data_IF_507517350259
#
_entry.id   IF_507517350259
#
_cell.length_a   1.000
_cell.length_b   1.000
_cell.length_c   1.000
_cell.angle_alpha   90.00
_cell.angle_beta   90.00
_cell.angle_gamma   90.00
#
_symmetry.space_group_name_H-M   'P 1'
#
loop_
_entity.id
_entity.type
_entity.pdbx_description
1 polymer ?
#
# COMPACT_ATOMS: atom_id res chain seq x y z
N UNK A 1 -16.09 25.55 -24.29
CA UNK A 1 -16.41 23.78 -24.08
C UNK A 1 -16.95 23.96 -25.98
N UNK A 2 -16.55 22.71 -26.31
CA UNK A 2 -17.23 22.34 -27.64
C UNK A 2 -18.10 20.74 -27.30
N UNK A 3 -18.56 20.18 -28.60
CA UNK A 3 -19.34 18.96 -28.38
C UNK A 3 -18.67 17.92 -27.92
N UNK A 4 -17.44 18.22 -28.09
CA UNK A 4 -16.32 16.84 -27.39
C UNK A 4 -16.25 16.62 -25.87
N UNK A 5 -16.22 17.94 -25.11
CA UNK A 5 -16.39 18.04 -23.85
C UNK A 5 -17.55 17.99 -23.75
N UNK A 6 -18.82 18.03 -23.94
CA UNK A 6 -19.92 17.82 -23.92
C UNK A 6 -20.34 16.51 -23.30
N UNK A 7 -20.34 15.86 -24.32
CA UNK A 7 -20.14 14.24 -24.81
C UNK A 7 -19.35 14.04 -23.49
N UNK A 8 -18.27 14.12 -23.27
CA UNK A 8 -17.60 13.33 -21.98
C UNK A 8 -18.10 14.00 -20.59
N UNK A 9 -19.07 15.31 -20.67
CA UNK A 9 -19.56 15.12 -19.41
C UNK A 9 -20.51 14.53 -19.52
N UNK A 10 -21.34 14.59 -20.24
CA UNK A 10 -22.45 13.09 -19.96
C UNK A 10 -22.18 11.95 -19.55
N UNK A 11 -20.91 11.16 -20.23
CA UNK A 11 -20.16 10.14 -19.72
C UNK A 11 -20.17 10.50 -18.27
N UNK A 12 -19.61 11.06 -17.90
CA UNK A 12 -18.95 11.32 -16.19
C UNK A 12 -20.34 11.69 -15.54
N UNK A 13 -21.61 12.50 -15.94
CA UNK A 13 -22.74 12.53 -15.20
C UNK A 13 -23.13 10.90 -14.97
N UNK A 14 -23.59 10.03 -16.01
CA UNK A 14 -23.84 8.85 -16.33
C UNK A 14 -23.58 8.26 -14.76
N UNK A 15 -21.76 7.88 -14.82
CA UNK A 15 -21.15 7.76 -13.85
C UNK A 15 -21.53 8.18 -12.59
N UNK A 16 -21.32 9.17 -12.23
CA UNK A 16 -21.82 9.83 -11.01
C UNK A 16 -23.20 9.47 -10.40
N UNK A 17 -24.45 9.50 -11.47
CA UNK A 17 -25.80 9.19 -11.21
C UNK A 17 -25.76 7.76 -11.05
N UNK A 18 -25.05 6.94 -11.83
CA UNK A 18 -24.54 5.31 -11.12
C UNK A 18 -23.95 4.84 -10.04
N UNK A 19 -23.28 6.03 -9.35
CA UNK A 19 -22.98 5.74 -8.19
C UNK A 19 -23.71 5.91 -6.98
N UNK A 20 -24.20 7.28 -7.16
CA UNK A 20 -25.55 7.70 -6.41
C UNK A 20 -26.58 6.59 -6.14
N UNK A 21 -27.07 6.89 -7.14
CA UNK A 21 -28.13 5.40 -7.32
C UNK A 21 -28.17 4.30 -6.73
N UNK A 22 -26.73 3.89 -7.18
CA UNK A 22 -26.20 2.37 -6.89
C UNK A 22 -26.31 2.21 -5.47
N UNK A 23 -25.45 3.21 -4.90
CA UNK A 23 -25.57 2.81 -3.25
C UNK A 23 -26.49 3.49 -2.30
N UNK A 24 -27.42 4.06 -2.45
CA UNK A 24 -28.62 4.86 -2.02
C UNK A 24 -30.04 4.30 -1.68
N UNK A 25 -30.11 3.78 -3.59
CA UNK A 25 -31.22 3.46 -3.68
C UNK A 25 -31.26 1.65 -3.94
N UNK A 26 -30.56 1.62 -4.93
CA UNK A 26 -30.64 0.26 -5.82
C UNK A 26 -29.95 -1.20 -5.11
N UNK A 27 -29.07 -1.00 -3.85
CA UNK A 27 -28.81 -1.85 -3.07
C UNK A 27 -29.36 -2.37 -2.21
N UNK A 28 -29.94 -0.95 -1.46
CA UNK A 28 -31.07 -1.65 -0.37
C UNK A 28 -32.35 -2.22 -0.75
N UNK A 29 -32.84 -1.54 -2.58
CA UNK A 29 -33.97 -2.44 -2.59
C UNK A 29 -33.36 -3.88 -3.08
N UNK A 30 -32.67 -4.56 -3.82
CA UNK A 30 -32.45 -4.94 -5.00
C UNK A 30 -31.57 -6.16 -3.98
N UNK A 31 -30.68 -5.74 -3.19
CA UNK A 31 -30.16 -6.64 -2.04
C UNK A 31 -28.44 -6.87 -2.60
N UNK A 32 -27.51 -6.58 -2.13
CA UNK A 32 -26.06 -5.85 -2.25
C UNK A 32 -25.31 -7.23 -3.44
N UNK A 33 -25.83 -8.58 -3.01
CA UNK A 33 -25.20 -9.18 -4.64
C UNK A 33 -25.60 -9.17 -5.25
N UNK A 34 -27.44 -9.05 -5.62
CA UNK A 34 -28.10 -8.84 -6.86
C UNK A 34 -27.17 -7.23 -7.61
N UNK A 35 -27.00 -6.63 -7.08
CA UNK A 35 -26.48 -5.06 -6.93
C UNK A 35 -25.00 -5.64 -8.04
N UNK A 36 -24.48 -6.16 -6.97
CA UNK A 36 -23.02 -6.03 -7.44
C UNK A 36 -22.81 -6.81 -8.64
N UNK A 37 -23.57 -8.06 -8.38
CA UNK A 37 -22.90 -9.27 -9.85
C UNK A 37 -23.80 -8.78 -10.99
N UNK A 38 -25.01 -8.19 -11.18
CA UNK A 38 -25.84 -8.15 -12.44
C UNK A 38 -26.15 -6.93 -12.25
N UNK A 39 -26.19 -6.01 -11.87
CA UNK A 39 -26.84 -4.44 -12.14
C UNK A 39 -25.68 -3.52 -12.25
N UNK A 40 -24.49 -3.60 -11.54
CA UNK A 40 -23.12 -2.65 -11.70
C UNK A 40 -22.51 -3.11 -13.10
N UNK A 41 -22.23 -4.63 -13.37
CA UNK A 41 -21.46 -4.89 -14.51
C UNK A 41 -22.43 -4.80 -15.55
N UNK A 42 -23.88 -5.13 -15.62
CA UNK A 42 -24.89 -4.57 -16.90
C UNK A 42 -25.10 -3.00 -17.27
N UNK A 43 -24.76 -2.16 -16.50
CA UNK A 43 -24.39 -0.69 -16.17
C UNK A 43 -23.21 -0.33 -16.79
N UNK A 44 -22.02 -1.13 -17.02
CA UNK A 44 -20.94 -0.54 -17.50
C UNK A 44 -20.42 -1.45 -18.27
N UNK A 45 -21.39 -2.55 -18.78
CA UNK A 45 -21.54 -3.06 -20.07
C UNK A 45 -22.77 -2.15 -21.28
N UNK A 46 -23.82 -1.63 -21.04
CA UNK A 46 -23.96 -0.60 -21.48
C UNK A 46 -23.44 0.66 -22.11
N UNK A 47 -22.64 1.01 -21.05
CA UNK A 47 -22.48 2.44 -20.79
C UNK A 47 -20.77 1.90 -21.65
N UNK A 48 -20.04 0.98 -21.40
CA UNK A 48 -19.37 0.74 -22.71
C UNK A 48 -19.72 0.45 -24.79
N UNK A 49 -20.84 -0.32 -24.49
CA UNK A 49 -21.37 -0.37 -25.80
C UNK A 49 -21.85 0.84 -26.28
N UNK A 50 -22.33 1.80 -25.70
CA UNK A 50 -22.74 3.14 -25.93
C UNK A 50 -21.40 3.90 -27.20
N UNK A 51 -20.21 3.76 -25.90
CA UNK A 51 -19.05 4.23 -26.42
C UNK A 51 -18.33 3.20 -27.27
N UNK A 52 -18.63 2.63 -27.69
CA UNK A 52 -18.26 1.82 -28.87
C UNK A 52 -18.64 1.66 -29.72
N UNK A 53 -19.76 2.73 -30.02
CA UNK A 53 -20.73 2.46 -31.05
C UNK A 53 -20.56 4.46 -31.86
N UNK A 54 -19.15 4.83 -30.79
CA UNK A 54 -18.83 6.26 -31.47
C UNK A 54 -17.67 6.46 -32.14
N UNK A 55 -16.94 7.25 -32.69
CA UNK A 55 -15.97 7.43 -33.30
C UNK A 55 -14.85 7.05 -32.57
N UNK A 56 -13.72 6.09 -32.61
CA UNK A 56 -12.75 5.65 -31.94
C UNK A 56 -12.10 6.67 -31.64
N UNK A 57 -11.58 7.03 -30.55
CA UNK A 57 -10.54 8.22 -29.89
C UNK A 57 -8.89 7.80 -30.08
N UNK A 58 -8.63 8.42 -30.50
CA UNK A 58 -6.85 7.84 -30.41
C UNK A 58 -6.02 8.77 -28.88
N UNK A 59 -5.14 7.95 -28.45
CA UNK A 59 -4.47 8.19 -27.58
C UNK A 59 -3.55 8.84 -27.71
N UNK A 60 -2.36 9.90 -26.97
CA UNK A 60 -1.69 11.38 -27.60
C UNK A 60 -0.07 10.19 -27.85
N UNK A 61 0.16 9.56 -27.05
CA UNK A 61 0.98 8.09 -27.54
C UNK A 61 1.65 7.98 -28.71
N UNK A 62 3.01 7.77 -29.49
CA UNK A 62 3.11 7.74 -30.51
C UNK A 62 2.99 5.94 -31.01
N UNK A 63 2.08 5.71 -31.63
CA UNK A 63 1.94 4.32 -31.91
C UNK A 63 3.00 3.39 -32.20
N UNK A 64 3.71 3.79 -32.56
CA UNK A 64 4.98 2.93 -32.78
C UNK A 64 5.78 2.50 -31.06
N UNK A 65 5.39 2.98 -29.95
CA UNK A 65 5.80 2.75 -28.96
C UNK A 65 4.56 2.47 -28.55
N UNK A 66 3.16 1.84 -29.00
CA UNK A 66 2.22 0.78 -28.43
C UNK A 66 2.80 -0.09 -27.91
N UNK A 67 3.49 -1.19 -28.23
CA UNK A 67 3.55 -2.81 -27.50
C UNK A 67 4.38 -2.22 -26.50
N UNK A 68 5.37 -1.10 -26.45
CA UNK A 68 6.47 -0.91 -25.38
C UNK A 68 5.26 -0.73 -23.81
N UNK A 69 4.57 0.45 -24.08
CA UNK A 69 3.33 1.34 -23.40
C UNK A 69 2.88 -0.21 -22.40
N UNK A 70 2.37 -0.77 -23.08
CA UNK A 70 1.76 -2.24 -22.92
C UNK A 70 2.88 -2.73 -22.14
N UNK A 71 3.85 -3.84 -22.34
CA UNK A 71 4.80 -4.24 -22.07
C UNK A 71 5.15 -3.35 -20.26
N UNK A 72 5.35 -2.26 -20.50
CA UNK A 72 5.65 -1.77 -19.10
C UNK A 72 4.38 -1.63 -18.13
N UNK A 73 3.42 -1.38 -18.52
CA UNK A 73 2.06 -1.46 -17.96
C UNK A 73 2.06 -3.04 -17.17
N UNK A 74 2.15 -4.19 -17.91
CA UNK A 74 2.20 -5.34 -16.81
C UNK A 74 3.56 -5.74 -16.54
N UNK A 75 4.82 -5.25 -16.47
CA UNK A 75 6.01 -4.95 -15.76
C UNK A 75 5.29 -4.27 -14.35
N UNK A 76 4.88 -3.25 -14.37
CA UNK A 76 4.48 -2.14 -13.46
C UNK A 76 3.53 -3.33 -12.59
N UNK A 77 1.78 -3.70 -12.98
CA UNK A 77 1.32 -4.85 -12.54
C UNK A 77 1.78 -5.93 -11.81
N UNK A 78 2.86 -6.84 -12.56
CA UNK A 78 3.77 -7.29 -11.69
C UNK A 78 4.48 -7.20 -10.53
N UNK A 79 5.49 -6.30 -10.74
CA UNK A 79 5.61 -5.48 -9.79
C UNK A 79 4.65 -5.19 -8.27
N UNK A 80 3.78 -4.60 -8.62
CA UNK A 80 2.77 -4.27 -7.78
C UNK A 80 2.26 -5.40 -6.77
N UNK A 81 2.16 -6.66 -7.90
CA UNK A 81 1.87 -8.15 -6.91
C UNK A 81 3.06 -8.70 -6.34
N UNK A 82 4.19 -8.03 -6.72
CA UNK A 82 5.11 -9.21 -6.07
C UNK A 82 5.32 -8.54 -4.54
N UNK A 83 5.48 -6.81 -4.81
CA UNK A 83 5.59 -6.21 -4.17
C UNK A 83 4.26 -6.50 -2.77
N UNK A 84 3.55 -6.03 -2.88
CA UNK A 84 2.12 -6.27 -2.21
C UNK A 84 2.39 -7.92 -1.79
N UNK A 85 2.47 -9.22 -2.12
CA UNK A 85 3.11 -10.50 -1.85
C UNK A 85 3.93 -10.22 -0.67
N UNK A 86 5.01 -9.59 -0.95
CA UNK A 86 6.43 -9.53 -0.59
C UNK A 86 6.10 -8.90 1.15
N UNK A 87 4.74 -7.93 0.98
CA UNK A 87 4.36 -7.50 2.50
C UNK A 87 3.51 -8.47 3.17
N UNK A 88 3.58 -9.69 2.47
CA UNK A 88 2.54 -10.30 3.23
C UNK A 88 3.52 -11.07 3.86
N UNK A 89 5.25 -11.46 4.00
CA UNK A 89 5.81 -11.81 4.82
C UNK A 89 6.03 -11.28 5.64
N UNK A 90 5.50 -9.94 5.97
CA UNK A 90 6.18 -9.01 7.08
C UNK A 90 4.66 -9.07 7.53
N UNK A 91 3.71 -8.64 7.05
CA UNK A 91 2.24 -8.70 8.02
C UNK A 91 1.79 -9.38 8.62
N UNK A 92 2.10 -10.59 7.86
CA UNK A 92 1.36 -11.97 7.99
C UNK A 92 0.34 -12.29 6.73
N UNK A 93 -0.36 -13.78 6.78
CA UNK A 93 -0.52 -13.97 5.44
C UNK A 93 -1.89 -14.48 5.95
N UNK A 94 -3.31 -14.15 4.92
CA UNK A 94 -4.51 -14.42 5.32
C UNK A 94 -5.56 -15.35 4.10
N UNK A 95 -6.95 -15.33 4.97
CA UNK A 95 -7.47 -16.41 3.93
C UNK A 95 -7.80 -15.24 3.06
N UNK A 96 -8.08 -15.45 1.63
CA UNK A 96 -9.07 -15.10 0.78
C UNK A 96 -10.94 -14.60 0.76
N UNK A 97 -11.03 -13.43 0.71
CA UNK A 97 -12.88 -13.12 1.34
C UNK A 97 -13.70 -13.71 0.11
N UNK A 98 -13.01 -14.26 -0.73
CA UNK A 98 -13.91 -14.91 -1.97
C UNK A 98 -13.74 -16.47 -2.03
N UNK A 99 -15.44 -16.44 -2.46
CA UNK A 99 -15.80 -17.75 -2.79
C UNK A 99 -14.35 -18.98 -3.67
N UNK A 100 -14.09 -19.79 -3.38
CA UNK A 100 -13.28 -20.29 -3.51
C UNK A 100 -13.33 -21.58 -4.73
N UNK A 101 -14.76 -21.92 -4.77
CA UNK A 101 -15.75 -22.46 -5.90
C UNK A 101 -15.26 -21.95 -6.71
N UNK A 102 -15.23 -22.80 -7.91
CA UNK A 102 -15.20 -22.34 -9.34
C UNK A 102 -16.40 -21.21 -10.00
N UNK A 103 -17.66 -21.83 -9.72
CA UNK A 103 -18.65 -20.92 -9.90
C UNK A 103 -18.36 -19.59 -9.32
N UNK A 104 -18.25 -19.25 -8.11
CA UNK A 104 -17.74 -18.41 -7.28
C UNK A 104 -16.65 -17.07 -7.73
N UNK A 105 -15.53 -18.25 -8.32
CA UNK A 105 -14.42 -17.53 -9.01
C UNK A 105 -15.05 -17.27 -10.39
N UNK A 106 -15.45 -18.06 -10.97
CA UNK A 106 -15.72 -17.05 -12.19
C UNK A 106 -17.70 -16.32 -12.29
N UNK A 107 -18.01 -15.94 -11.08
CA UNK A 107 -19.42 -15.23 -10.58
C UNK A 107 -18.10 -13.72 -10.59
N UNK A 108 -16.87 -13.75 -9.55
CA UNK A 108 -16.14 -12.52 -9.57
C UNK A 108 -15.47 -11.88 -10.58
N UNK A 109 -14.84 -13.03 -11.78
CA UNK A 109 -14.35 -12.42 -12.70
C UNK A 109 -15.19 -11.64 -13.39
N UNK A 110 -16.87 -12.29 -14.01
CA UNK A 110 -17.28 -11.57 -14.30
C UNK A 110 -18.03 -10.26 -13.93
N UNK A 111 -18.51 -10.49 -12.29
CA UNK A 111 -18.85 -9.60 -12.09
C UNK A 111 -17.82 -8.40 -11.60
N UNK A 112 -16.84 -8.27 -10.61
CA UNK A 112 -15.87 -7.00 -10.92
C UNK A 112 -15.05 -6.85 -11.80
N UNK A 113 -14.39 -8.29 -12.51
CA UNK A 113 -13.54 -7.95 -13.21
C UNK A 113 -13.94 -7.48 -14.60
N UNK A 114 -15.24 -7.87 -15.12
CA UNK A 114 -16.08 -6.82 -15.86
C UNK A 114 -15.76 -5.51 -16.22
N UNK A 115 -16.73 -4.95 -14.56
CA UNK A 115 -16.35 -3.73 -14.37
C UNK A 115 -14.91 -3.04 -14.42
N UNK A 116 -13.93 -4.06 -14.12
CA UNK A 116 -13.04 -3.28 -13.51
C UNK A 116 -12.46 -2.81 -15.04
N UNK A 117 -12.56 -3.54 -15.93
CA UNK A 117 -11.70 -3.31 -17.32
C UNK A 117 -12.85 -2.45 -18.22
N UNK A 118 -14.37 -2.68 -17.85
CA UNK A 118 -15.25 -1.71 -18.84
C UNK A 118 -14.76 -0.10 -17.90
N UNK A 119 -14.23 0.51 -17.50
CA UNK A 119 -14.39 1.41 -16.49
C UNK A 119 -12.86 2.02 -17.29
N UNK A 120 -12.16 1.41 -17.64
CA UNK A 120 -10.67 1.51 -18.55
C UNK A 120 -11.59 2.06 -19.83
N UNK A 121 -12.11 1.91 -20.40
CA UNK A 121 -12.53 1.82 -21.77
C UNK A 121 -13.34 3.18 -22.03
N UNK A 122 -14.03 3.21 -20.85
CA UNK A 122 -15.08 4.59 -19.87
C UNK A 122 -14.24 5.64 -20.26
N UNK A 123 -13.01 5.67 -19.45
CA UNK A 123 -12.45 6.35 -18.96
C UNK A 123 -11.09 6.78 -20.24
N UNK A 124 -10.88 5.88 -21.36
CA UNK A 124 -9.99 6.46 -22.42
C UNK A 124 -10.58 7.17 -23.41
N UNK A 125 -12.21 6.63 -23.09
CA UNK A 125 -12.86 7.53 -24.14
C UNK A 125 -12.97 8.51 -23.73
N UNK A 126 -13.18 9.63 -22.37
CA UNK A 126 -13.66 10.43 -21.54
C UNK A 126 -12.12 11.20 -22.26
N UNK A 127 -10.83 10.55 -21.12
CA UNK A 127 -9.72 11.39 -21.94
C UNK A 127 -9.15 11.54 -22.81
N UNK A 128 -9.34 11.07 -23.63
CA UNK A 128 -8.76 11.18 -25.26
C UNK A 128 -9.81 11.73 -26.36
N UNK A 129 -11.01 12.07 -25.57
CA UNK A 129 -11.74 12.91 -26.72
C UNK A 129 -11.81 14.00 -26.75
N UNK A 130 -11.44 14.88 -25.64
CA UNK A 130 -11.46 15.83 -25.16
C UNK A 130 -10.19 16.87 -25.95
N UNK A 131 -10.58 17.86 -26.09
CA UNK A 131 -9.58 18.87 -26.58
C UNK A 131 -8.40 18.99 -25.96
N UNK A 132 -6.70 19.63 -26.37
CA UNK A 132 -5.83 19.34 -25.13
C UNK A 132 -6.16 20.51 -24.10
N UNK A 133 -6.70 21.64 -24.36
CA UNK A 133 -6.68 22.55 -23.45
C UNK A 133 -7.32 22.61 -22.20
N UNK A 134 -8.33 21.38 -22.40
CA UNK A 134 -9.52 20.81 -21.30
C UNK A 134 -8.79 19.39 -20.58
N UNK A 135 -7.76 18.86 -21.05
CA UNK A 135 -7.64 17.64 -20.83
C UNK A 135 -7.50 17.06 -19.56
N UNK A 136 -6.28 18.47 -19.02
CA UNK A 136 -6.12 18.42 -17.35
C UNK A 136 -7.15 18.53 -16.59
N UNK A 137 -8.00 19.61 -16.53
CA UNK A 137 -9.26 19.12 -15.97
C UNK A 137 -10.20 18.22 -16.01
N UNK A 138 -10.80 17.25 -17.11
CA UNK A 138 -11.26 16.37 -17.58
C UNK A 138 -10.41 15.35 -16.59
N UNK A 139 -8.96 15.17 -16.79
CA UNK A 139 -7.88 14.16 -16.08
C UNK A 139 -8.05 14.44 -14.86
N UNK A 140 -8.08 15.22 -14.54
CA UNK A 140 -8.75 15.35 -12.79
C UNK A 140 -9.67 14.95 -12.39
N UNK A 141 -11.08 15.10 -13.15
CA UNK A 141 -12.19 15.11 -12.82
C UNK A 141 -12.43 13.64 -13.13
N UNK A 142 -12.37 12.71 -13.65
CA UNK A 142 -11.87 11.22 -14.05
C UNK A 142 -11.29 10.96 -12.75
N UNK A 143 -10.23 11.40 -12.53
CA UNK A 143 -9.62 10.67 -10.97
C UNK A 143 -10.14 10.88 -10.04
N UNK A 144 -10.90 11.88 -9.70
CA UNK A 144 -12.18 12.38 -8.36
C UNK A 144 -12.96 10.82 -8.86
N UNK A 145 -13.50 11.07 -9.98
CA UNK A 145 -15.39 10.65 -10.12
C UNK A 145 -14.96 8.68 -10.23
N UNK A 146 -13.70 8.50 -10.66
CA UNK A 146 -13.41 6.96 -10.54
C UNK A 146 -13.00 6.72 -9.29
N UNK A 147 -11.91 7.42 -8.45
CA UNK A 147 -11.94 6.71 -7.17
C UNK A 147 -12.81 6.82 -6.15
N UNK A 148 -13.39 7.85 -6.47
CA UNK A 148 -15.11 8.12 -5.41
C UNK A 148 -15.88 6.80 -5.76
N UNK A 149 -16.33 6.37 -6.92
CA UNK A 149 -16.83 5.09 -7.49
C UNK A 149 -16.50 3.61 -6.94
N UNK A 150 -14.66 3.75 -6.23
CA UNK A 150 -14.65 2.53 -5.72
C UNK A 150 -14.50 2.25 -4.43
N UNK A 151 -14.64 3.49 -3.94
CA UNK A 151 -14.76 3.47 -2.28
C UNK A 151 -15.91 3.17 -1.91
N UNK A 152 -16.19 2.03 -0.72
CA UNK A 152 -17.12 2.25 -0.19
C UNK A 152 -17.96 3.21 1.22
N UNK A 153 -18.28 4.08 0.79
CA UNK A 153 -18.79 5.50 1.23
C UNK A 153 -19.86 5.09 2.31
N UNK A 154 -20.15 3.31 2.88
CA UNK A 154 -20.83 3.02 3.66
C UNK A 154 -19.79 3.01 5.02
N UNK A 155 -18.53 2.87 4.70
CA UNK A 155 -17.34 3.25 5.88
C UNK A 155 -17.65 4.52 6.43
N UNK A 156 -17.42 5.02 5.61
CA UNK A 156 -17.67 7.04 6.17
C UNK A 156 -18.29 6.94 7.39
N UNK A 157 -19.78 6.06 7.13
CA UNK A 157 -20.88 6.69 8.43
C UNK A 157 -20.33 6.14 9.71
N UNK A 158 -19.31 4.96 9.72
CA UNK A 158 -19.02 4.56 11.19
C UNK A 158 -17.34 5.21 11.66
N UNK A 159 -17.00 6.23 11.49
CA UNK A 159 -16.17 7.28 11.24
C UNK A 159 -16.09 7.99 12.63
N UNK A 160 -15.57 7.69 13.96
CA UNK A 160 -16.53 8.64 15.15
C UNK A 160 -14.72 9.47 15.26
N UNK A 161 -13.60 9.29 15.28
CA UNK A 161 -12.70 9.53 15.75
C UNK A 161 -11.97 10.00 14.35
N UNK A 162 -10.63 11.02 15.08
CA UNK A 162 -9.25 11.53 14.23
C UNK A 162 -8.58 10.02 13.65
N UNK A 163 -8.32 9.54 14.60
CA UNK A 163 -7.41 8.24 14.44
C UNK A 163 -8.08 7.48 13.34
N UNK A 164 -9.15 7.08 13.54
CA UNK A 164 -9.79 6.35 12.30
C UNK A 164 -10.28 7.07 10.64
N UNK A 165 -10.36 8.53 11.19
CA UNK A 165 -10.12 9.24 9.40
C UNK A 165 -9.16 8.74 9.13
N UNK A 166 -7.78 9.26 9.76
CA UNK A 166 -6.16 9.20 9.30
C UNK A 166 -6.26 7.73 8.87
N UNK A 167 -6.94 6.60 9.30
CA UNK A 167 -6.14 5.02 8.74
C UNK A 167 -7.22 4.95 7.67
N UNK A 168 -8.44 5.73 7.48
CA UNK A 168 -9.57 5.58 6.22
C UNK A 168 -8.71 6.35 4.88
N UNK A 169 -8.47 7.44 5.52
CA UNK A 169 -7.51 7.78 4.28
C UNK A 169 -6.52 7.12 3.80
N UNK A 170 -5.57 6.83 4.50
CA UNK A 170 -4.67 6.17 4.28
C UNK A 170 -4.46 4.46 3.93
N UNK A 171 -5.68 3.51 4.25
CA UNK A 171 -6.38 2.80 3.90
C UNK A 171 -6.58 3.07 2.11
N UNK A 172 -7.75 3.76 2.04
CA UNK A 172 -8.83 2.90 1.17
C UNK A 172 -8.88 4.37 0.23
N UNK A 173 -8.60 5.66 0.76
CA UNK A 173 -9.12 7.22 -0.23
C UNK A 173 -7.42 6.95 -0.96
N UNK A 174 -6.27 8.04 -0.33
CA UNK A 174 -5.37 7.96 -1.03
C UNK A 174 -4.80 6.60 -2.03
N UNK A 175 -4.62 5.93 -1.36
CA UNK A 175 -3.50 4.70 -2.68
C UNK A 175 -4.62 4.44 -4.09
N UNK A 176 -6.26 4.64 -3.71
CA UNK A 176 -7.49 4.71 -4.90
C UNK A 176 -6.60 5.79 -5.90
N UNK A 177 -6.80 7.22 -5.25
CA UNK A 177 -6.58 8.47 -5.88
C UNK A 177 -5.14 8.45 -6.86
N UNK A 178 -3.93 7.32 -5.67
CA UNK A 178 -2.69 7.28 -6.46
C UNK A 178 -2.69 6.41 -7.80
N UNK A 179 -3.18 5.14 -7.39
CA UNK A 179 -3.89 4.30 -8.39
C UNK A 179 -4.66 4.93 -10.06
N UNK A 180 -5.51 5.53 -9.73
CA UNK A 180 -6.45 6.66 -10.38
C UNK A 180 -5.77 7.42 -11.28
N UNK A 181 -4.76 8.15 -10.66
CA UNK A 181 -3.81 8.89 -11.66
C UNK A 181 -2.83 8.08 -12.29
N UNK A 182 -2.51 7.13 -11.88
CA UNK A 182 -1.74 5.96 -12.84
C UNK A 182 -2.47 6.05 -14.35
N UNK A 183 -3.30 5.19 -13.76
CA UNK A 183 -4.31 4.37 -14.51
C UNK A 183 -4.77 5.58 -15.96
N UNK A 184 -5.11 6.72 -15.44
CA UNK A 184 -5.66 8.29 -16.36
C UNK A 184 -3.93 8.19 -17.48
N UNK A 185 -2.97 8.41 -16.75
CA UNK A 185 -2.09 8.37 -17.48
C UNK A 185 -2.06 7.11 -18.31
N UNK A 186 -1.75 6.43 -17.92
CA UNK A 186 -1.60 4.82 -19.05
C UNK A 186 -2.57 5.06 -20.08
N UNK A 187 -3.63 5.50 -19.62
CA UNK A 187 -4.66 5.85 -20.62
C UNK A 187 -4.36 7.27 -21.70
N UNK A 188 -3.71 7.88 -21.23
CA UNK A 188 -3.46 9.19 -21.93
C UNK A 188 -2.64 8.89 -23.28
N UNK A 189 -1.20 8.10 -22.83
CA UNK A 189 -0.65 8.00 -23.62
C UNK A 189 -0.47 7.20 -24.70
N UNK A 190 -1.07 5.60 -24.06
CA UNK A 190 -1.42 4.38 -24.43
C UNK A 190 -3.02 3.30 -24.68
N UNK A 191 -3.96 4.59 -24.69
CA UNK A 191 -5.55 4.09 -24.41
C UNK A 191 -5.89 3.14 -23.24
N UNK A 192 -6.78 2.61 -23.49
CA UNK A 192 -7.52 1.32 -22.58
C UNK A 192 -6.54 0.06 -21.94
N UNK A 193 -6.07 -0.32 -23.10
CA UNK A 193 -5.27 -1.67 -23.17
C UNK A 193 -4.54 -2.03 -21.96
N UNK A 194 -3.18 -0.74 -22.19
CA UNK A 194 -2.28 -0.81 -20.98
C UNK A 194 -2.80 -0.56 -20.16
N UNK A 195 -4.21 0.20 -19.73
CA UNK A 195 -4.27 0.49 -17.99
C UNK A 195 -5.02 -0.65 -17.81
N UNK A 196 -6.10 -1.58 -18.55
CA UNK A 196 -7.00 -2.54 -18.57
C UNK A 196 -6.02 -3.49 -18.42
N UNK A 197 -4.46 -4.37 -18.93
CA UNK A 197 -3.29 -4.78 -18.59
C UNK A 197 -3.27 -4.88 -16.99
N UNK A 198 -2.73 -3.69 -16.62
CA UNK A 198 -2.17 -3.22 -15.18
C UNK A 198 -3.03 -3.89 -14.18
N UNK A 199 -4.98 -3.15 -14.49
CA UNK A 199 -5.50 -3.41 -13.50
C UNK A 199 -6.26 -4.65 -13.17
N UNK A 200 -5.65 -5.74 -14.64
CA UNK A 200 -5.72 -6.69 -14.37
C UNK A 200 -5.03 -7.44 -13.40
N UNK A 201 -3.60 -7.17 -13.89
CA UNK A 201 -2.41 -8.02 -13.13
C UNK A 201 -2.60 -8.20 -11.61
N UNK A 202 -3.43 -6.78 -11.34
CA UNK A 202 -3.11 -6.60 -9.66
C UNK A 202 -4.65 -7.11 -9.01
N UNK A 203 -5.58 -7.15 -9.96
CA UNK A 203 -6.79 -7.58 -8.68
C UNK A 203 -6.66 -9.21 -9.41
N UNK A 204 -6.28 -9.88 -10.71
CA UNK A 204 -6.70 -11.41 -10.69
C UNK A 204 -5.75 -12.03 -9.46
N UNK A 205 -5.40 -11.87 -8.98
CA UNK A 205 -4.45 -12.68 -7.55
C UNK A 205 -5.54 -12.75 -6.20
N UNK A 206 -5.95 -11.54 -6.48
CA UNK A 206 -6.77 -11.77 -5.31
C UNK A 206 -8.51 -12.41 -5.20
N UNK A 207 -8.93 -12.83 -7.04
CA UNK A 207 -9.64 -13.46 -6.81
C UNK A 207 -9.28 -14.76 -7.34
N UNK A 208 -8.02 -15.49 -7.39
CA UNK A 208 -7.88 -17.00 -7.83
C UNK A 208 -7.14 -17.01 -6.71
N UNK A 209 -6.28 -16.29 -5.80
CA UNK A 209 -5.50 -17.28 -4.64
C UNK A 209 -6.33 -17.52 -3.62
N UNK A 210 -6.57 -18.43 -3.20
CA UNK A 210 -7.40 -18.63 -1.87
C UNK A 210 -6.92 -18.17 -0.65
N UNK A 211 -5.27 -18.05 -0.94
CA UNK A 211 -4.46 -16.92 0.50
C UNK A 211 -3.74 -15.99 0.02
N UNK A 212 -4.00 -14.57 0.79
CA UNK A 212 -3.63 -13.40 0.29
C UNK A 212 -3.10 -12.51 1.46
N UNK A 213 -2.04 -11.64 1.29
CA UNK A 213 -1.29 -11.15 2.33
C UNK A 213 -2.31 -10.06 3.44
N UNK A 214 -2.13 -10.42 4.50
CA UNK A 214 -2.92 -9.54 5.62
C UNK A 214 -2.62 -8.34 5.96
N UNK A 215 -2.15 -7.29 5.03
CA UNK A 215 -1.38 -6.16 5.24
C UNK A 215 -1.93 -5.42 6.23
N UNK A 216 -0.79 -4.56 7.16
CA UNK A 216 -1.66 -3.34 8.11
C UNK A 216 -1.99 -2.52 7.20
N UNK A 217 -2.75 -1.89 7.71
CA UNK A 217 -3.27 -0.39 7.05
C UNK A 217 -2.45 0.34 6.66
N UNK A 218 -0.67 0.49 7.29
CA UNK A 218 0.13 1.63 6.89
C UNK A 218 0.81 0.88 5.63
N UNK A 219 1.06 -0.62 5.94
CA UNK A 219 1.70 -1.39 4.49
C UNK A 219 0.82 -1.25 3.83
N UNK A 220 -0.37 -1.38 3.73
CA UNK A 220 -1.06 -1.15 2.56
C UNK A 220 -1.29 0.22 2.11
N UNK A 221 -1.25 1.51 2.96
CA UNK A 221 -0.98 2.39 2.55
C UNK A 221 -0.16 2.88 1.71
N UNK A 222 1.20 2.45 2.73
CA UNK A 222 2.02 2.89 1.46
C UNK A 222 2.31 2.27 0.45
N UNK A 223 2.03 0.81 0.27
CA UNK A 223 2.34 0.06 -1.19
C UNK A 223 1.06 0.67 -1.89
N UNK A 224 0.10 1.27 -1.87
CA UNK A 224 -0.75 1.32 -2.65
C UNK A 224 -0.77 3.09 -3.10
N UNK A 225 0.17 3.77 -2.18
CA UNK A 225 0.31 5.09 -2.55
C UNK A 225 1.54 5.03 -3.55
N UNK A 226 2.76 4.85 -2.80
CA UNK A 226 4.39 4.75 -3.18
C UNK A 226 4.35 4.20 -4.42
N UNK A 227 3.71 2.92 -4.74
CA UNK A 227 4.27 2.21 -6.10
C UNK A 227 3.49 3.35 -7.79
N UNK A 228 2.09 3.24 -7.46
CA UNK A 228 1.77 4.18 -8.46
C UNK A 228 2.78 5.79 -8.93
N UNK A 229 2.89 6.74 -8.30
CA UNK A 229 3.72 7.08 -8.28
C UNK A 229 5.29 6.82 -8.67
N UNK A 230 5.63 5.94 -8.46
CA UNK A 230 7.42 5.33 -8.46
C UNK A 230 6.62 4.92 -10.29
N UNK A 231 5.74 4.69 -10.50
CA UNK A 231 5.69 3.44 -11.82
C UNK A 231 4.99 4.90 -12.71
N UNK A 232 4.26 6.12 -11.90
CA UNK A 232 4.20 7.11 -13.22
C UNK A 232 5.57 7.58 -13.30
N UNK A 233 6.35 7.91 -12.57
CA UNK A 233 7.67 8.59 -12.80
C UNK A 233 8.43 7.97 -13.86
N UNK A 234 8.69 6.10 -12.96
CA UNK A 234 9.48 5.64 -14.27
C UNK A 234 8.64 5.80 -15.91
N UNK A 235 6.95 5.64 -16.04
CA UNK A 235 6.81 5.18 -16.88
C UNK A 235 6.86 6.62 -17.61
N UNK A 236 6.80 7.58 -17.11
CA UNK A 236 6.89 8.92 -18.03
C UNK A 236 8.53 9.20 -18.59
N UNK A 237 9.49 8.91 -17.46
CA UNK A 237 10.34 9.32 -17.68
C UNK A 237 11.34 8.30 -19.05
N UNK A 238 10.64 7.17 -18.93
CA UNK A 238 10.80 5.78 -20.23
C UNK A 238 10.68 6.17 -21.35
N UNK A 239 8.66 6.72 -21.44
CA UNK A 239 8.43 7.01 -22.25
C UNK A 239 8.86 7.82 -23.07
N UNK A 240 9.57 9.12 -22.32
CA UNK A 240 10.07 10.40 -22.99
C UNK A 240 11.63 10.32 -23.86
N UNK A 241 12.02 9.41 -23.68
CA UNK A 241 13.36 8.88 -23.71
C UNK A 241 13.22 8.27 -24.98
N UNK A 242 12.18 7.00 -25.06
CA UNK A 242 12.02 5.93 -26.40
C UNK A 242 11.05 7.00 -27.32
N UNK A 243 10.60 8.43 -26.44
CA UNK A 243 9.70 8.86 -27.89
C UNK A 243 10.69 9.62 -28.78
N UNK A 244 12.03 9.68 -28.02
CA UNK A 244 13.08 10.84 -28.48
C UNK A 244 12.35 12.25 -28.35
N UNK A 245 11.86 12.39 -27.18
CA UNK A 245 11.52 14.11 -26.71
C UNK A 245 12.63 14.22 -25.62
N UNK A 246 13.66 13.66 -25.66
CA UNK A 246 14.83 14.07 -24.53
C UNK A 246 16.12 14.52 -25.65
N UNK A 247 16.95 15.27 -25.35
CA UNK A 247 17.83 15.73 -26.74
C UNK A 247 18.91 14.84 -26.21
N UNK A 248 19.85 14.52 -27.20
CA UNK A 248 20.84 13.39 -27.49
C UNK A 248 21.79 13.33 -26.22
N UNK A 249 22.03 14.54 -26.10
CA UNK A 249 23.27 15.03 -24.89
C UNK A 249 22.40 14.68 -23.92
N UNK A 250 21.51 14.61 -23.47
CA UNK A 250 20.80 14.42 -22.21
C UNK A 250 21.19 12.69 -21.61
N UNK A 251 20.82 11.97 -22.97
CA UNK A 251 20.18 10.67 -22.96
C UNK A 251 21.75 9.76 -22.60
N UNK A 252 22.59 10.19 -22.66
CA UNK A 252 24.20 9.39 -23.16
C UNK A 252 24.15 9.61 -21.08
N UNK A 253 23.52 9.98 -20.47
CA UNK A 253 24.16 10.37 -19.14
C UNK A 253 23.57 9.04 -17.90
N UNK A 254 22.36 8.45 -19.17
CA UNK A 254 21.28 7.37 -17.72
C UNK A 254 21.07 6.42 -18.18
N UNK A 255 21.48 5.07 -17.79
CA UNK A 255 21.24 4.02 -17.87
C UNK A 255 20.11 3.43 -17.23
N UNK A 256 19.13 3.15 -17.71
CA UNK A 256 17.56 2.59 -17.17
C UNK A 256 17.42 1.49 -15.60
N UNK A 257 19.12 0.63 -15.69
CA UNK A 257 19.00 -0.32 -14.55
C UNK A 257 19.39 0.82 -13.71
N UNK A 258 20.04 1.91 -13.19
CA UNK A 258 20.42 2.47 -12.26
C UNK A 258 19.17 3.14 -11.46
N UNK A 259 17.98 3.44 -12.66
CA UNK A 259 16.69 3.83 -11.65
C UNK A 259 15.83 2.64 -11.28
N UNK A 260 15.90 1.38 -12.17
CA UNK A 260 15.59 0.37 -11.24
C UNK A 260 15.77 -0.27 -10.10
N UNK A 261 17.08 -0.05 -10.03
CA UNK A 261 18.19 -0.31 -8.33
C UNK A 261 17.63 1.12 -7.17
N UNK A 262 17.56 2.30 -8.04
CA UNK A 262 16.98 3.14 -7.29
C UNK A 262 15.52 3.12 -6.57
N UNK A 263 15.04 2.99 -7.61
CA UNK A 263 13.87 3.18 -7.01
C UNK A 263 13.43 2.06 -5.75
N UNK A 264 13.80 0.35 -6.47
CA UNK A 264 13.57 -0.32 -5.04
C UNK A 264 13.91 -0.50 -4.02
N UNK A 265 15.44 0.34 -3.87
CA UNK A 265 16.18 0.79 -2.47
C UNK A 265 15.33 1.63 -1.97
N UNK A 266 14.77 3.27 -3.08
CA UNK A 266 13.75 3.97 -1.69
C UNK A 266 12.71 3.29 -1.79
N UNK A 267 12.12 2.03 -2.02
CA UNK A 267 11.29 1.64 -1.26
C UNK A 267 11.68 0.85 -0.80
N UNK A 268 12.77 -0.25 -0.35
CA UNK A 268 13.19 -0.51 0.70
C UNK A 268 13.58 0.44 2.01
N UNK A 269 14.06 1.59 1.80
CA UNK A 269 14.18 2.35 2.97
C UNK A 269 13.38 2.83 3.80
N UNK A 270 11.86 3.44 2.50
CA UNK A 270 10.85 4.16 3.21
C UNK A 270 10.01 2.57 4.27
N UNK A 271 10.37 1.56 3.34
CA UNK A 271 9.78 0.34 4.03
C UNK A 271 10.31 0.46 5.71
N UNK A 272 11.58 0.44 5.72
CA UNK A 272 12.44 0.35 6.55
C UNK A 272 12.52 1.73 7.49
N UNK A 273 11.98 2.71 7.21
CA UNK A 273 11.54 3.66 8.00
C UNK A 273 10.30 4.16 8.70
N UNK A 274 9.35 3.67 7.59
CA UNK A 274 7.92 3.43 8.32
C UNK A 274 7.45 2.32 8.92
N UNK A 275 8.35 1.53 9.85
CA UNK A 275 8.32 0.26 10.36
C UNK A 275 7.86 -0.88 9.92
N UNK A 276 7.71 -0.85 8.90
CA UNK A 276 6.94 -2.20 7.57
C UNK A 276 7.37 -3.56 8.28
N UNK A 277 8.75 -3.70 8.51
CA UNK A 277 9.31 -4.45 9.05
C UNK A 277 9.27 -4.94 10.66
N UNK A 278 8.75 -5.86 10.75
CA UNK A 278 8.83 -6.76 12.32
C UNK A 278 9.39 -6.33 13.13
N UNK A 279 10.93 -5.78 12.77
CA UNK A 279 12.26 -5.48 13.07
C UNK A 279 12.58 -4.39 13.06
N UNK A 280 13.34 -3.81 14.50
CA UNK A 280 13.46 -2.34 14.80
C UNK A 280 14.79 -2.50 15.76
N UNK A 281 15.50 -1.59 15.24
CA UNK A 281 16.68 -1.27 16.05
C UNK A 281 16.42 -0.38 17.54
N UNK A 282 17.08 -0.73 18.57
CA UNK A 282 16.56 -0.10 20.05
C UNK A 282 18.30 0.43 20.19
N UNK A 283 18.61 1.90 20.57
CA UNK A 283 19.98 1.85 21.28
C UNK A 283 20.19 1.83 22.80
N UNK A 284 21.10 1.12 23.14
CA UNK A 284 21.18 0.71 24.39
C UNK A 284 21.40 1.50 25.31
N UNK A 285 21.31 2.02 26.78
CA UNK A 285 21.44 3.21 27.29
C UNK A 285 22.44 3.20 28.89
N UNK A 286 21.89 1.26 29.33
CA UNK A 286 22.12 1.21 30.82
C UNK A 286 23.03 -0.04 30.59
N UNK A 287 24.11 -0.46 31.64
CA UNK A 287 24.65 -1.36 32.19
C UNK A 287 24.08 -2.82 32.11
N UNK A 288 22.94 -2.30 32.48
CA UNK A 288 22.01 -3.39 32.95
C UNK A 288 21.84 -4.84 32.45
N UNK A 289 22.37 -5.27 31.34
CA UNK A 289 22.45 -6.43 30.79
C UNK A 289 24.23 -6.67 30.48
N UNK A 290 24.75 -6.21 31.09
CA UNK A 290 26.19 -6.69 30.58
C UNK A 290 26.73 -8.14 31.29
N UNK A 291 27.71 -8.84 31.04
CA UNK A 291 27.89 -8.49 29.35
C UNK A 291 28.33 -8.89 28.07
N UNK A 292 26.62 -9.51 28.16
CA UNK A 292 25.86 -10.13 27.17
C UNK A 292 25.28 -8.67 26.13
N UNK A 293 25.09 -7.39 26.83
CA UNK A 293 25.22 -6.54 26.22
C UNK A 293 25.51 -4.83 26.55
N UNK A 294 25.91 -4.03 26.02
CA UNK A 294 26.75 -2.93 26.19
C UNK A 294 25.61 -1.63 26.14
N UNK A 295 25.74 -0.56 26.94
CA UNK A 295 25.57 0.80 26.38
C UNK A 295 26.48 1.31 25.01
N UNK A 296 25.68 1.45 24.27
CA UNK A 296 25.93 1.92 23.07
C UNK A 296 25.95 0.82 21.89
N UNK A 297 25.53 -0.12 22.30
CA UNK A 297 25.05 -1.48 21.28
C UNK A 297 23.85 -0.72 20.84
N UNK A 298 23.03 -1.47 19.85
CA UNK A 298 22.23 -1.61 18.59
C UNK A 298 21.34 -2.99 19.11
N UNK A 299 19.99 -2.91 19.49
CA UNK A 299 19.74 -4.36 19.86
C UNK A 299 18.67 -4.69 18.57
N UNK A 300 18.51 -5.12 17.92
CA UNK A 300 17.61 -5.65 16.91
C UNK A 300 16.75 -6.31 17.64
N UNK A 301 15.45 -5.95 17.87
CA UNK A 301 14.01 -6.34 18.33
C UNK A 301 12.87 -6.54 17.40
N UNK A 302 12.47 -7.46 17.31
CA UNK A 302 11.31 -8.34 16.56
C UNK A 302 9.82 -7.95 17.32
N UNK A 303 8.57 -7.65 16.69
CA UNK A 303 7.70 -7.60 17.28
C UNK A 303 7.23 -9.24 17.28
N UNK A 304 6.89 -9.95 18.16
CA UNK A 304 6.66 -11.18 18.53
C UNK A 304 5.29 -10.74 19.15
N UNK A 305 4.15 -12.16 19.28
CA UNK A 305 2.90 -12.18 20.14
C UNK A 305 3.74 -12.64 21.27
N UNK A 306 3.07 -12.43 22.58
CA UNK A 306 3.95 -12.85 24.13
C UNK A 306 3.77 -14.11 24.31
N UNK A 307 3.08 -14.83 23.32
CA UNK A 307 2.57 -16.45 23.75
C UNK A 307 3.77 -16.98 22.97
N UNK A 308 4.69 -16.45 22.13
CA UNK A 308 6.30 -16.91 21.62
C UNK A 308 7.58 -16.62 22.36
N UNK A 309 7.04 -15.95 23.31
CA UNK A 309 8.11 -15.73 24.58
C UNK A 309 8.32 -16.62 25.52
N UNK A 310 9.48 -17.17 25.54
CA UNK A 310 10.22 -18.16 26.26
C UNK A 310 10.88 -18.00 27.69
N UNK A 311 11.11 -18.19 28.47
CA UNK A 311 11.75 -18.01 29.47
C UNK A 311 13.70 -18.50 28.98
N UNK A 312 14.18 -17.27 29.59
CA UNK A 312 15.68 -16.95 28.53
C UNK A 312 15.66 -15.93 26.96
N UNK A 313 14.39 -15.53 27.03
CA UNK A 313 14.59 -14.56 25.83
C UNK A 313 15.06 -12.98 26.51
N UNK A 314 15.24 -12.52 25.86
CA UNK A 314 15.42 -10.79 26.23
C UNK A 314 14.26 -10.02 25.49
N UNK A 315 13.35 -9.47 26.19
CA UNK A 315 12.27 -8.46 25.70
C UNK A 315 12.63 -7.05 26.31
N UNK A 316 12.17 -6.29 25.01
CA UNK A 316 11.66 -4.85 24.97
C UNK A 316 10.42 -4.81 25.68
N UNK A 317 10.11 -3.52 27.10
CA UNK A 317 8.77 -3.92 27.45
C UNK A 317 8.59 -2.24 27.85
N UNK A 318 7.48 -1.76 28.27
CA UNK A 318 7.20 0.26 28.73
C UNK A 318 7.06 -0.77 30.29
N UNK A 319 7.31 0.54 30.80
CA UNK A 319 7.02 0.70 32.48
C UNK A 319 6.80 2.07 33.10
N UNK A 320 6.06 2.72 32.84
CA UNK A 320 5.54 3.98 32.97
C UNK A 320 5.82 4.67 31.89
N UNK A 321 7.00 5.42 31.97
CA UNK A 321 7.53 6.55 30.37
C UNK A 321 8.63 5.62 29.75
N UNK A 322 9.09 4.81 30.26
CA UNK A 322 10.42 4.38 29.66
C UNK A 322 10.35 2.63 29.07
N UNK A 323 11.05 2.58 28.27
CA UNK A 323 11.73 1.59 27.86
C UNK A 323 12.77 0.57 28.46
N UNK A 324 12.06 -0.52 29.22
CA UNK A 324 13.15 -1.57 29.78
C UNK A 324 13.65 -2.74 28.40
N UNK A 325 14.75 -3.39 28.45
CA UNK A 325 15.14 -3.96 27.81
C UNK A 325 16.09 -5.27 28.82
N UNK A 326 15.28 -6.64 29.40
CA UNK A 326 15.63 -7.51 30.27
C UNK A 326 15.12 -9.02 30.04
N UNK A 327 15.98 -9.58 30.48
CA UNK A 327 15.64 -11.36 30.59
C UNK A 327 14.61 -12.01 31.11
N UNK A 328 14.00 -12.79 30.30
CA UNK A 328 12.54 -13.29 31.07
C UNK A 328 13.28 -14.46 31.71
N UNK A 329 13.26 -14.40 33.01
CA UNK A 329 13.55 -16.10 33.92
C UNK A 329 12.41 -16.55 34.20
N UNK A 330 11.39 -16.39 34.34
CA UNK A 330 9.90 -16.99 34.70
C UNK A 330 8.61 -16.54 33.68
N UNK A 331 7.79 -17.34 33.78
CA UNK A 331 6.56 -16.89 33.05
C UNK A 331 5.40 -17.52 34.41
N UNK A 332 4.94 -16.63 34.87
CA UNK A 332 3.74 -17.06 35.92
C UNK A 332 2.54 -17.38 35.50
N UNK A 333 1.84 -18.45 36.29
CA UNK A 333 0.55 -18.86 35.59
C UNK A 333 -0.68 -18.21 35.16
N UNK A 334 -0.24 -16.57 35.34
CA UNK A 334 -1.20 -15.49 34.59
C UNK A 334 -0.79 -15.32 33.75
N UNK A 335 0.42 -15.78 33.09
CA UNK A 335 0.37 -15.13 31.43
C UNK A 335 1.81 -14.53 31.68
N UNK A 336 2.31 -13.65 32.98
CA UNK A 336 3.15 -12.84 32.83
C UNK A 336 4.28 -13.21 33.09
N UNK A 337 5.37 -11.68 33.13
CA UNK A 337 6.66 -12.44 32.73
C UNK A 337 7.28 -11.43 34.17
N UNK A 338 8.13 -12.61 34.44
CA UNK A 338 8.92 -12.19 35.60
C UNK A 338 11.06 -12.06 34.77
N UNK A 339 10.99 -10.35 34.79
CA UNK A 339 12.38 -9.84 34.33
C UNK A 339 13.40 -9.73 34.96
N UNK A 340 14.79 -9.97 34.83
CA UNK A 340 15.69 -9.53 35.26
C UNK A 340 16.82 -9.09 34.14
N UNK A 341 17.68 -7.83 34.81
CA UNK A 341 18.57 -7.81 33.95
C UNK A 341 20.09 -8.46 34.66
N UNK A 342 20.57 -9.12 33.13
CA UNK A 342 21.84 -9.90 33.41
C UNK A 342 23.08 -9.67 34.47
N UNK A 343 23.31 -8.10 34.72
CA UNK A 343 23.90 -7.88 35.91
C UNK A 343 23.43 -7.33 37.00
N UNK A 344 21.70 -7.72 37.25
CA UNK A 344 21.59 -7.10 38.31
C UNK A 344 21.41 -8.44 39.14
N UNK A 345 21.76 -7.84 40.52
CA UNK A 345 21.24 -8.97 41.65
C UNK A 345 20.00 -9.72 42.36
N UNK A 346 19.20 -8.89 42.18
CA UNK A 346 17.88 -9.31 42.29
C UNK A 346 17.02 -9.34 40.87
N UNK A 347 15.84 -10.20 41.12
CA UNK A 347 14.88 -10.33 39.61
C UNK A 347 14.11 -8.57 39.90
N UNK A 348 13.78 -8.13 38.81
CA UNK A 348 12.63 -7.06 38.59
C UNK A 348 11.34 -7.02 39.35
N UNK A 349 11.30 -6.16 40.68
CA UNK A 349 9.81 -6.30 41.24
C UNK A 349 8.68 -6.38 41.01
N UNK A 350 8.09 -5.69 39.53
CA UNK A 350 6.92 -5.82 39.06
C UNK A 350 7.40 -6.58 37.93
N UNK A 351 6.35 -7.57 37.92
CA UNK A 351 5.63 -8.42 36.58
C UNK A 351 5.32 -7.45 35.24
N UNK A 352 5.48 -7.96 34.38
CA UNK A 352 5.05 -7.57 32.80
C UNK A 352 4.36 -8.44 32.09
N UNK A 353 3.27 -7.52 32.25
CA UNK A 353 1.80 -7.88 31.43
C UNK A 353 2.19 -7.92 29.94
N UNK A 354 1.67 -9.16 29.38
CA UNK A 354 1.78 -9.27 27.94
C UNK A 354 1.27 -8.06 26.87
N UNK A 355 0.51 -7.13 27.06
CA UNK A 355 0.24 -6.12 26.71
C UNK A 355 1.58 -4.79 26.84
N UNK A 356 2.48 -4.88 27.63
CA UNK A 356 3.64 -4.21 27.86
C UNK A 356 4.85 -4.69 27.09
N UNK A 357 4.94 -6.33 26.54
CA UNK A 357 5.38 -6.44 25.52
C UNK A 357 5.94 -5.51 24.25
N UNK A 358 6.93 -4.85 24.03
CA UNK A 358 7.12 -4.77 22.60
C UNK A 358 7.94 -5.16 21.32
N UNK A 359 8.94 -6.17 21.98
CA UNK A 359 9.80 -7.36 21.27
C UNK A 359 10.49 -7.59 21.75
N UNK A 360 11.22 -8.72 21.19
CA UNK A 360 11.71 -9.76 21.53
C UNK A 360 13.27 -9.81 20.55
N UNK A 361 14.38 -9.40 21.86
CA UNK A 361 15.40 -9.49 20.76
C UNK A 361 16.16 -10.60 20.14
N UNK A 362 16.05 -10.06 18.60
CA UNK A 362 16.67 -11.14 17.85
C UNK A 362 18.42 -11.27 17.57
N UNK A 363 19.08 -10.04 17.99
CA UNK A 363 20.72 -10.01 17.50
C UNK A 363 21.02 -8.61 18.15
N UNK A 364 22.03 -8.51 18.34
CA UNK A 364 22.99 -7.48 18.61
C UNK A 364 24.18 -6.65 18.12
N UNK A 365 24.42 -5.37 17.40
CA UNK A 365 24.82 -5.26 16.69
C UNK A 365 25.70 -4.04 16.88
N UNK A 366 26.95 -4.41 17.77
CA UNK A 366 28.08 -3.80 18.82
C UNK A 366 28.62 -2.47 18.49
N UNK A 367 28.68 -1.78 19.16
CA UNK A 367 29.30 -0.35 19.14
C UNK A 367 28.65 0.79 17.86
N UNK A 368 28.10 0.41 17.05
CA UNK A 368 27.10 1.56 16.06
C UNK A 368 26.14 2.44 16.82
N UNK A 369 25.70 2.41 18.14
CA UNK A 369 25.02 3.14 18.56
C UNK A 369 25.69 4.35 18.96
N UNK A 370 26.96 4.25 19.69
CA UNK A 370 27.78 5.42 19.42
C UNK A 370 27.81 6.78 18.82
N UNK A 371 27.15 6.31 17.70
CA UNK A 371 27.07 6.95 16.56
C UNK A 371 26.54 8.34 16.98
N UNK A 372 24.85 7.54 17.32
CA UNK A 372 23.72 8.31 17.87
C UNK A 372 24.10 8.82 18.71
N UNK A 373 24.98 8.48 20.04
CA UNK A 373 25.63 9.06 21.15
C UNK A 373 26.15 10.25 21.11
N UNK A 374 26.60 10.45 20.02
CA UNK A 374 27.58 11.40 19.76
C UNK A 374 26.66 12.43 19.16
N UNK A 375 25.49 12.21 18.54
CA UNK A 375 25.27 13.66 18.19
C UNK A 375 23.41 14.12 18.72
N UNK A 376 23.49 12.99 19.85
CA UNK A 376 21.89 13.30 20.90
C UNK A 376 22.43 14.58 21.90
N UNK A 377 24.60 14.78 22.27
CA UNK A 377 24.57 15.44 23.20
C UNK A 377 24.69 14.21 24.76
N UNK A 378 25.35 14.29 25.58
CA UNK A 378 25.50 13.56 26.69
C UNK A 378 24.78 13.81 27.57
N UNK A 379 23.51 12.26 27.40
CA UNK A 379 23.27 12.24 28.70
C UNK A 379 23.19 10.43 28.75
N UNK A 380 24.47 9.77 29.08
CA UNK A 380 23.97 8.34 29.60
C UNK A 380 23.34 8.52 30.42
N UNK A 381 22.37 7.97 31.02
CA UNK A 381 21.83 7.75 32.55
C UNK A 381 23.33 6.79 33.74
N UNK A 382 23.44 7.31 34.30
CA UNK A 382 24.32 6.83 35.19
C UNK A 382 23.54 5.38 35.57
N UNK A 383 24.61 4.53 35.67
CA UNK A 383 23.96 3.37 35.97
C UNK A 383 23.26 3.05 37.87
N UNK A 384 23.60 4.19 38.56
CA UNK A 384 23.19 4.68 39.76
C UNK A 384 21.53 5.38 39.66
N UNK A 385 21.38 5.80 38.47
CA UNK A 385 19.91 6.40 38.93
C UNK A 385 18.32 6.03 38.23
N UNK A 386 18.23 4.37 38.30
CA UNK A 386 17.47 3.96 38.48
C UNK A 386 17.31 2.85 40.23
N UNK A 387 16.81 3.63 40.81
CA UNK A 387 16.86 2.63 41.79
C UNK A 387 15.30 1.18 41.08
N UNK A 388 16.48 0.37 42.12
CA UNK A 388 15.25 -1.48 41.69
C UNK A 388 14.12 -1.29 42.38
#
# INVERSE_FOLDING_TARGET
>A
MGKREYEALIYIAAVIISMVLGDLVLMPLLGSSFYQYLIKPAFWMLLSYFIWKRPRVRFKGKLKLYKFILLWSAICGIVYVSVYFAGGFVDGIGTSPYARSIKGILANILGFGSVLLMMEWVRNYIVNKVKREYKTIFSIIVVIVFSLYKLNLRMISGIETWPQTVQYLGEYVLPEVMNNILLTYLVYIGGAYPAMVYTAIINIPVWLVPVLPNLTWITKAFIGIMLPVVFIIVLRRVYKKESREIKLREQKAEKPSVWIVSSVISILIIWFAVGVFPIFPTVILTGSMKPAIYPGDVVILRKVDPSEIKVGDVIQYWRGDVFIIHRVIKIEATGEFQTKGDNNISPDSNLVAPGQVVGKMIGVIPKIGYINLIFRGHNLIPDEAVEF
#
